data_IF_777249878066
#
_entry.id   IF_777249878066
#
_cell.length_a   1.000
_cell.length_b   1.000
_cell.length_c   1.000
_cell.angle_alpha   90.00
_cell.angle_beta   90.00
_cell.angle_gamma   90.00
#
_symmetry.space_group_name_H-M   'P 1'
#
loop_
_entity.id
_entity.type
_entity.pdbx_description
1 polymer ?
#
# COMPACT_ATOMS: atom_id res chain seq x y z
N UNK A 1 9.38 -20.66 -27.43
CA UNK A 1 8.46 -19.86 -27.01
C UNK A 1 9.33 -19.48 -25.79
N UNK A 2 9.56 -18.43 -25.43
CA UNK A 2 10.35 -17.97 -24.64
C UNK A 2 9.56 -16.77 -23.25
N UNK A 3 8.84 -17.63 -22.84
CA UNK A 3 7.90 -16.70 -21.43
C UNK A 3 8.93 -15.07 -21.22
N UNK A 4 8.37 -14.46 -21.26
CA UNK A 4 9.07 -12.99 -21.04
C UNK A 4 8.21 -12.58 -19.60
N UNK A 5 8.83 -13.65 -18.23
CA UNK A 5 8.05 -13.18 -17.61
C UNK A 5 8.25 -11.52 -16.53
N UNK A 6 7.88 -10.45 -16.49
CA UNK A 6 8.68 -9.23 -16.13
C UNK A 6 7.74 -9.15 -14.70
N UNK A 7 8.85 -9.32 -13.64
CA UNK A 7 8.45 -9.32 -12.16
C UNK A 7 8.10 -7.02 -11.77
N UNK A 8 7.22 -7.47 -11.09
CA UNK A 8 6.52 -6.14 -10.63
C UNK A 8 7.78 -5.88 -9.71
N UNK A 9 8.25 -4.54 -10.00
CA UNK A 9 9.81 -3.98 -9.34
C UNK A 9 9.09 -3.46 -7.82
N UNK A 10 8.82 -4.76 -7.15
CA UNK A 10 8.69 -4.28 -5.57
C UNK A 10 10.44 -3.87 -5.28
N UNK A 11 10.20 -2.55 -4.80
CA UNK A 11 11.82 -2.07 -4.19
C UNK A 11 12.31 -1.29 -5.29
N UNK A 12 12.16 -0.18 -5.66
CA UNK A 12 12.70 0.82 -6.17
C UNK A 12 14.09 1.05 -5.44
N UNK A 13 14.94 0.33 -5.27
CA UNK A 13 16.50 0.70 -5.86
C UNK A 13 16.80 2.35 -5.23
N UNK A 14 17.60 2.38 -4.10
CA UNK A 14 18.25 3.47 -3.41
C UNK A 14 19.84 2.82 -3.99
N UNK A 15 20.11 2.18 -5.35
CA UNK A 15 21.09 2.39 -5.54
C UNK A 15 21.59 3.70 -6.15
N UNK A 16 22.39 4.71 -6.27
CA UNK A 16 23.57 5.25 -6.63
C UNK A 16 24.14 6.10 -5.76
N UNK A 17 25.35 6.08 -5.37
CA UNK A 17 26.33 6.95 -4.93
C UNK A 17 26.84 7.56 -6.50
N UNK A 18 26.45 8.40 -6.97
CA UNK A 18 27.47 9.47 -7.56
C UNK A 18 27.08 11.17 -7.98
N UNK A 19 27.77 12.10 -7.81
CA UNK A 19 27.72 13.64 -7.58
C UNK A 19 28.20 13.79 -9.15
N UNK A 20 27.25 14.71 -9.90
CA UNK A 20 27.97 15.46 -10.70
C UNK A 20 27.20 16.82 -10.56
N UNK A 21 27.87 18.10 -10.51
CA UNK A 21 27.65 19.07 -10.58
C UNK A 21 26.32 20.02 -11.08
N UNK A 22 26.01 21.23 -10.29
CA UNK A 22 25.20 22.28 -11.36
C UNK A 22 24.31 22.76 -10.28
N UNK A 23 23.79 23.78 -9.35
CA UNK A 23 23.02 24.52 -9.28
C UNK A 23 21.86 25.00 -10.19
N UNK A 24 21.15 24.64 -9.73
CA UNK A 24 19.77 25.96 -9.79
C UNK A 24 18.60 26.01 -10.62
N UNK A 25 17.93 24.23 -9.92
CA UNK A 25 16.39 24.10 -10.09
C UNK A 25 16.02 22.80 -9.51
N UNK A 26 15.97 23.50 -7.90
CA UNK A 26 15.68 22.43 -6.75
C UNK A 26 14.33 21.97 -6.94
N UNK A 27 13.04 22.25 -8.08
CA UNK A 27 11.91 22.99 -7.31
C UNK A 27 10.65 22.16 -8.52
N UNK A 28 10.79 21.42 -9.77
CA UNK A 28 9.67 21.33 -10.50
C UNK A 28 9.57 19.72 -10.72
N UNK A 29 9.81 18.61 -9.94
CA UNK A 29 9.52 17.60 -9.55
C UNK A 29 8.64 17.56 -8.22
N UNK A 30 7.69 18.36 -7.28
CA UNK A 30 7.06 17.75 -6.78
C UNK A 30 5.90 17.33 -7.22
N UNK A 31 6.48 15.62 -7.09
CA UNK A 31 5.46 14.71 -6.35
C UNK A 31 3.79 15.23 -6.60
N UNK A 32 3.43 14.47 -7.65
CA UNK A 32 2.17 14.41 -7.81
C UNK A 32 1.99 12.87 -7.06
N UNK A 33 1.16 13.51 -6.14
CA UNK A 33 1.01 12.44 -4.57
C UNK A 33 2.39 12.78 -3.57
N UNK A 34 1.96 12.90 -1.84
CA UNK A 34 0.53 12.49 -1.86
C UNK A 34 0.89 13.66 -0.69
N UNK A 35 -0.63 13.85 -0.94
CA UNK A 35 -1.34 15.07 0.64
C UNK A 35 -2.20 14.43 1.65
N UNK A 36 -1.69 13.37 1.73
CA UNK A 36 -1.86 12.58 2.86
C UNK A 36 -0.43 11.68 3.48
N UNK A 37 -0.01 11.43 4.13
CA UNK A 37 0.87 10.45 4.58
C UNK A 37 1.01 9.22 4.19
N UNK A 38 1.75 8.11 5.01
CA UNK A 38 2.04 6.82 4.58
C UNK A 38 2.55 6.34 6.09
N UNK A 39 1.35 6.35 6.95
CA UNK A 39 1.61 6.17 8.52
C UNK A 39 2.74 5.05 8.74
N UNK A 40 2.26 3.76 8.16
CA UNK A 40 2.94 2.15 8.07
C UNK A 40 4.34 2.11 7.53
N UNK A 41 4.65 2.95 6.52
CA UNK A 41 5.52 2.45 5.56
C UNK A 41 5.25 1.66 4.54
N UNK A 42 4.26 1.01 3.93
CA UNK A 42 4.49 0.34 3.36
C UNK A 42 4.37 1.00 1.92
N UNK A 43 4.32 1.84 1.30
CA UNK A 43 4.41 2.60 0.36
C UNK A 43 3.05 2.66 -0.38
N UNK A 44 1.83 2.87 0.48
CA UNK A 44 0.61 3.08 -0.15
C UNK A 44 0.05 4.09 0.77
N UNK A 45 -0.47 5.23 0.31
CA UNK A 45 -0.79 6.45 1.24
C UNK A 45 -2.05 6.48 1.72
N UNK A 46 -2.15 6.98 3.06
CA UNK A 46 -3.05 6.05 4.44
C UNK A 46 -4.71 6.91 3.25
N UNK A 47 -5.04 7.42 2.56
CA UNK A 47 -6.00 7.69 2.10
C UNK A 47 -6.56 6.56 1.01
N UNK A 48 -5.37 6.15 0.49
CA UNK A 48 -5.85 4.68 -0.49
C UNK A 48 -5.46 3.67 0.19
N UNK A 49 -5.21 3.71 1.61
CA UNK A 49 -4.56 2.16 2.10
C UNK A 49 -5.75 1.12 3.13
N UNK A 50 -6.64 0.16 2.17
CA UNK A 50 -7.07 -0.54 3.44
C UNK A 50 -6.73 -0.90 4.70
N UNK A 51 -5.13 -1.44 5.23
CA UNK A 51 -5.26 -1.00 6.34
C UNK A 51 -3.95 0.44 7.26
N UNK A 52 -4.22 1.31 7.18
CA UNK A 52 -3.51 2.37 7.72
C UNK A 52 -2.74 2.17 8.67
N UNK A 53 -2.51 1.45 9.85
CA UNK A 53 -1.48 1.07 10.22
C UNK A 53 -1.21 0.20 10.41
N UNK A 54 -1.27 -0.95 9.64
CA UNK A 54 -0.37 -2.15 9.74
C UNK A 54 -0.11 -2.82 8.06
N UNK A 55 1.16 -2.86 7.71
CA UNK A 55 1.90 -2.52 6.11
C UNK A 55 1.51 -3.78 5.63
N UNK A 56 0.69 -3.46 4.39
CA UNK A 56 -0.04 -4.45 3.68
C UNK A 56 0.27 -4.06 1.83
N UNK A 57 1.31 -3.92 1.53
CA UNK A 57 1.74 -3.54 0.41
C UNK A 57 1.09 -3.96 -0.70
N UNK A 58 0.49 -5.43 -1.09
CA UNK A 58 -0.39 -6.04 -1.81
C UNK A 58 -1.87 -5.55 -1.81
N UNK A 59 -2.33 -5.09 -0.82
CA UNK A 59 -3.81 -4.62 -0.50
C UNK A 59 -4.65 -5.42 -0.93
N UNK A 60 -4.41 -6.75 -0.35
CA UNK A 60 -5.24 -7.96 -0.13
C UNK A 60 -6.41 -7.59 0.44
N UNK A 61 -8.05 -7.81 -0.38
CA UNK A 61 -9.22 -7.66 0.23
C UNK A 61 -10.21 -8.71 0.04
N UNK A 62 -9.88 -9.77 0.63
CA UNK A 62 -10.33 -11.17 0.21
C UNK A 62 -12.24 -11.24 -0.09
N UNK A 63 -12.78 -10.73 0.77
CA UNK A 63 -14.11 -10.27 0.88
C UNK A 63 -14.77 -9.07 -0.19
N UNK A 64 -14.02 -7.89 -0.34
CA UNK A 64 -14.42 -6.72 -1.21
C UNK A 64 -15.03 -5.84 -0.29
N UNK A 65 -15.05 -5.45 1.33
CA UNK A 65 -15.45 -4.89 2.66
C UNK A 65 -14.65 -3.49 2.32
N UNK A 66 -13.19 -3.49 1.96
CA UNK A 66 -12.52 -2.21 1.58
C UNK A 66 -11.87 -1.76 2.91
N UNK A 67 -11.26 -3.24 3.89
CA UNK A 67 -11.08 -3.37 5.27
C UNK A 67 -9.78 -4.79 4.56
N UNK A 68 -7.93 -4.36 4.90
CA UNK A 68 -7.47 -5.37 3.67
C UNK A 68 -7.43 -6.73 4.80
N UNK A 69 -7.04 -7.86 4.40
CA UNK A 69 -6.69 -9.13 4.89
C UNK A 69 -6.31 -9.37 6.62
N UNK A 70 -4.89 -8.14 6.48
CA UNK A 70 -4.26 -8.08 7.53
C UNK A 70 -4.79 -7.01 8.78
N UNK A 71 -5.51 -6.58 8.21
CA UNK A 71 -6.34 -5.58 9.45
C UNK A 71 -7.79 -5.84 9.90
N UNK A 72 -8.60 -6.47 8.74
CA UNK A 72 -10.06 -7.20 9.19
C UNK A 72 -10.11 -7.96 10.16
N UNK A 73 -11.04 -7.83 11.14
CA UNK A 73 -11.64 -9.10 12.14
C UNK A 73 -12.26 -10.06 11.37
N UNK A 74 -12.68 -10.10 10.32
CA UNK A 74 -13.15 -11.22 9.54
C UNK A 74 -12.61 -11.13 8.30
N UNK A 75 -11.65 -11.34 7.77
CA UNK A 75 -11.27 -11.60 6.43
C UNK A 75 -12.19 -12.17 4.99
N UNK A 76 -13.02 -13.08 5.51
CA UNK A 76 -13.75 -13.45 4.23
C UNK A 76 -15.48 -13.50 4.33
N UNK A 77 -15.54 -12.45 5.27
CA UNK A 77 -17.08 -11.93 5.48
C UNK A 77 -17.15 -10.41 4.92
N UNK A 78 -17.57 -9.70 4.77
CA UNK A 78 -17.96 -8.52 4.05
C UNK A 78 -18.59 -7.51 4.93
N UNK A 79 -19.55 -8.14 6.03
CA UNK A 79 -20.27 -7.66 6.63
C UNK A 79 -19.57 -7.50 8.48
N UNK A 80 -18.22 -8.17 8.65
CA UNK A 80 -17.89 -8.61 9.61
C UNK A 80 -18.52 -8.98 10.66
N UNK A 81 -18.48 -8.32 12.22
CA UNK A 81 -19.12 -8.95 12.99
C UNK A 81 -20.22 -7.82 13.24
N UNK A 82 -21.10 -8.44 12.35
CA UNK A 82 -22.50 -7.11 12.12
C UNK A 82 -23.33 -6.89 13.28
N UNK A 83 -23.07 -8.18 14.07
CA UNK A 83 -24.64 -8.34 15.40
C UNK A 83 -23.08 -7.62 16.67
N UNK A 84 -21.97 -7.88 16.67
CA UNK A 84 -21.10 -7.16 17.67
C UNK A 84 -21.14 -8.05 19.27
N UNK A 85 -21.13 -9.61 18.80
CA UNK A 85 -21.27 -10.71 19.63
C UNK A 85 -19.70 -11.29 19.27
N UNK A 86 -18.41 -10.92 18.80
CA UNK A 86 -17.20 -11.77 18.52
C UNK A 86 -17.30 -12.37 17.39
N UNK A 87 -17.94 -12.62 16.56
CA UNK A 87 -17.89 -13.76 15.96
C UNK A 87 -18.13 -13.23 14.67
N UNK A 88 -17.26 -14.44 13.64
CA UNK A 88 -17.99 -13.96 11.99
C UNK A 88 -18.78 -14.64 11.44
N UNK A 89 -19.86 -14.14 10.61
CA UNK A 89 -20.63 -14.45 9.45
C UNK A 89 -22.60 -15.06 10.51
N UNK A 90 -22.97 -13.91 11.21
CA UNK A 90 -23.82 -14.72 11.78
C UNK A 90 -25.03 -13.23 11.53
#
# INVERSE_FOLDING_TARGET
MVLNYRPSEAGQHQAELRAHGGLGVWATLATRGQAGGDGDRDGVPDGQDNCPQIANPMQTDGDGDGQGDLCDPCPGDAENDGDGDGVCGD
#
